data_IF_128925545195
#
_entry.id   IF_128925545195
#
_cell.length_a   1.000
_cell.length_b   1.000
_cell.length_c   1.000
_cell.angle_alpha   90.00
_cell.angle_beta   90.00
_cell.angle_gamma   90.00
#
_symmetry.space_group_name_H-M   'P 1'
#
loop_
_entity.id
_entity.type
_entity.pdbx_description
1 polymer ?
#
# COMPACT_ATOMS: atom_id res chain seq x y z
N UNK A 1 -8.43 15.22 0.13
CA UNK A 1 -7.99 14.30 0.96
C UNK A 1 -8.37 12.88 0.63
N UNK A 2 -7.42 11.88 0.27
CA UNK A 2 -7.58 10.62 -0.20
C UNK A 2 -8.22 9.75 0.76
N UNK A 3 -9.02 9.12 0.73
CA UNK A 3 -9.88 8.43 2.05
C UNK A 3 -10.02 6.71 1.98
N UNK A 4 -8.98 6.04 1.28
CA UNK A 4 -8.91 5.16 1.54
C UNK A 4 -8.57 4.57 2.67
N UNK A 5 -9.18 3.37 2.82
CA UNK A 5 -9.35 2.93 4.26
C UNK A 5 -9.48 1.66 4.28
N UNK A 6 -9.74 0.74 4.95
CA UNK A 6 -10.04 -0.35 5.41
C UNK A 6 -10.99 -0.79 4.82
N UNK A 7 -12.60 -0.50 4.74
CA UNK A 7 -13.83 -0.74 4.05
C UNK A 7 -13.47 -0.41 2.53
N UNK A 8 -12.36 0.28 1.90
CA UNK A 8 -12.48 0.21 0.95
C UNK A 8 -11.71 -1.36 0.25
N UNK A 9 -10.85 -2.34 0.88
CA UNK A 9 -10.11 -3.18 1.09
C UNK A 9 -10.95 -3.87 0.21
N UNK A 10 -10.47 -4.86 -1.04
CA UNK A 10 -10.76 -6.01 -1.12
C UNK A 10 -11.38 -7.42 -0.58
N UNK A 11 -9.78 -7.10 -0.04
CA UNK A 11 -9.56 -8.50 0.04
C UNK A 11 -9.91 -8.30 2.01
N UNK A 12 -9.98 -9.74 2.63
CA UNK A 12 -10.25 -9.64 4.06
C UNK A 12 -9.49 -10.33 5.11
N UNK A 13 -8.45 -11.00 4.57
CA UNK A 13 -7.50 -11.84 4.97
C UNK A 13 -6.42 -11.31 5.67
N UNK A 14 -6.41 -9.50 5.43
CA UNK A 14 -5.34 -9.07 6.01
C UNK A 14 -5.32 -8.85 7.77
N UNK A 15 -4.03 -9.14 8.34
CA UNK A 15 -3.85 -8.74 9.60
C UNK A 15 -4.01 -7.53 10.24
N UNK A 16 -3.89 -7.41 11.67
CA UNK A 16 -4.17 -5.87 11.71
C UNK A 16 -3.30 -5.39 12.79
N UNK A 17 -1.94 -5.40 12.71
CA UNK A 17 -1.34 -5.18 13.86
C UNK A 17 -1.40 -4.28 14.33
N UNK A 18 -0.74 -3.88 15.99
CA UNK A 18 -1.35 -2.61 16.15
C UNK A 18 0.20 -2.00 16.33
N UNK A 19 0.90 -0.99 15.26
CA UNK A 19 1.62 -0.35 15.43
C UNK A 19 2.17 1.04 16.29
N UNK A 20 2.97 1.30 16.82
CA UNK A 20 2.84 2.59 17.46
C UNK A 20 3.28 3.95 17.07
N UNK A 21 2.66 4.66 17.79
CA UNK A 21 3.01 6.47 16.82
C UNK A 21 4.51 6.75 16.29
N UNK A 22 3.76 6.82 15.06
CA UNK A 22 5.36 7.30 14.13
C UNK A 22 6.55 5.58 14.24
N UNK A 23 5.38 4.62 13.91
CA UNK A 23 5.76 3.49 13.08
C UNK A 23 6.35 3.74 11.55
N UNK A 24 7.75 3.58 11.00
CA UNK A 24 7.89 3.85 9.65
C UNK A 24 6.84 3.02 8.91
N UNK A 25 6.50 1.68 9.15
CA UNK A 25 5.97 1.15 8.12
C UNK A 25 4.40 1.63 8.14
N UNK A 26 4.02 2.90 8.49
CA UNK A 26 3.18 3.06 8.79
C UNK A 26 2.37 4.57 8.84
N UNK A 27 4.10 5.58 8.52
CA UNK A 27 4.16 6.36 8.54
C UNK A 27 5.40 7.02 7.78
N UNK A 28 5.72 8.47 7.27
CA UNK A 28 6.76 8.66 7.00
C UNK A 28 6.25 8.44 4.93
N UNK A 29 8.03 8.70 4.59
CA UNK A 29 7.63 8.49 2.93
C UNK A 29 8.30 7.62 2.78
N UNK A 30 7.92 6.28 1.88
CA UNK A 30 8.09 5.04 1.58
C UNK A 30 9.50 5.15 1.11
N UNK A 31 10.50 4.52 1.67
CA UNK A 31 11.53 3.95 1.66
C UNK A 31 12.18 2.64 2.16
N UNK A 32 13.33 2.57 2.86
CA UNK A 32 14.33 0.89 2.63
C UNK A 32 13.35 0.66 4.00
N UNK A 33 12.26 0.83 4.72
CA UNK A 33 11.29 0.30 5.53
C UNK A 33 10.91 -0.88 4.92
N UNK A 34 11.00 -2.13 5.87
CA UNK A 34 10.12 -3.32 5.46
C UNK A 34 9.09 -3.56 5.24
N UNK A 35 8.16 -3.70 3.88
CA UNK A 35 7.06 -3.68 3.79
C UNK A 35 6.12 -5.29 3.67
N UNK A 36 5.10 -5.31 4.95
CA UNK A 36 4.29 -6.95 4.29
C UNK A 36 3.23 -6.83 4.08
N UNK A 37 2.65 -7.63 3.00
CA UNK A 37 1.38 -7.59 2.25
C UNK A 37 0.39 -8.13 2.64
N UNK A 38 0.49 -8.72 4.14
CA UNK A 38 -0.63 -8.96 4.60
C UNK A 38 -0.96 -8.14 5.78
N UNK A 39 -0.18 -7.29 6.14
CA UNK A 39 -0.92 -6.08 7.33
C UNK A 39 -1.63 -5.32 6.40
N UNK A 40 -2.63 -5.01 6.68
CA UNK A 40 -3.59 -4.48 5.85
C UNK A 40 -3.57 -2.76 6.94
N UNK A 41 -2.80 -2.52 7.85
CA UNK A 41 -2.10 -1.38 8.28
C UNK A 41 -1.15 -0.73 7.16
N UNK A 42 -0.11 -1.53 6.61
CA UNK A 42 0.47 -1.24 6.14
C UNK A 42 0.45 -1.20 4.45
N UNK A 43 -0.74 -2.10 4.03
CA UNK A 43 -1.01 -1.84 2.88
C UNK A 43 -1.83 -0.39 2.40
N UNK A 44 -3.00 -0.04 3.20
CA UNK A 44 -3.52 1.02 3.53
C UNK A 44 -2.93 2.34 3.12
N UNK A 45 -2.02 2.27 4.14
CA UNK A 45 -1.01 3.54 4.86
C UNK A 45 -0.27 3.36 2.91
N UNK A 46 0.55 2.80 2.30
CA UNK A 46 0.80 2.71 1.43
C UNK A 46 0.31 3.32 -0.04
N UNK A 47 -1.24 2.57 0.07
CA UNK A 47 -1.60 3.06 -1.26
C UNK A 47 -2.32 4.53 -0.86
N UNK A 48 -2.39 4.80 0.62
CA UNK A 48 -3.00 5.93 0.37
C UNK A 48 -1.84 7.18 0.25
N UNK A 49 -0.37 6.85 0.97
CA UNK A 49 0.88 7.51 0.40
C UNK A 49 1.14 7.93 -1.32
N UNK A 50 1.01 6.56 -1.92
CA UNK A 50 1.15 6.78 -2.91
C UNK A 50 0.12 7.53 -4.19
N UNK A 51 -1.39 7.43 -3.89
CA UNK A 51 -2.51 8.19 -4.28
C UNK A 51 -2.14 9.79 -3.90
N UNK A 52 -1.50 10.10 -2.77
CA UNK A 52 -1.00 11.46 -2.52
C UNK A 52 0.17 11.67 -3.35
N UNK A 53 1.16 10.94 -3.41
CA UNK A 53 2.08 11.04 -4.14
C UNK A 53 2.23 11.33 -5.86
N UNK A 54 1.41 10.71 -6.42
CA UNK A 54 0.60 10.52 -7.78
C UNK A 54 -0.39 11.56 -7.85
N UNK A 55 -0.80 12.18 -7.14
CA UNK A 55 -2.45 12.98 -7.24
C UNK A 55 -3.15 12.29 -7.82
N UNK A 56 -3.75 10.82 -7.55
CA UNK A 56 -4.13 10.11 -7.47
C UNK A 56 -5.71 10.09 -6.66
N UNK A 57 -6.83 10.39 -6.78
CA UNK A 57 -8.06 11.06 -5.96
C UNK A 57 -9.09 9.87 -6.21
N UNK A 58 -9.19 8.60 -7.12
CA UNK A 58 -10.83 7.87 -6.91
C UNK A 58 -9.74 6.53 -6.29
N UNK A 59 -11.08 6.38 -5.42
CA UNK A 59 -10.65 4.87 -4.32
C UNK A 59 -10.67 3.61 -5.57
N UNK A 60 -11.30 3.60 -6.46
CA UNK A 60 -10.92 1.96 -7.22
C UNK A 60 -9.33 2.61 -8.40
N UNK A 61 -8.77 3.91 -7.98
CA UNK A 61 -7.24 3.72 -7.91
C UNK A 61 -6.64 2.62 -7.16
N UNK A 62 -6.95 3.12 -5.77
CA UNK A 62 -6.36 2.23 -4.50
C UNK A 62 -6.70 0.46 -4.42
N UNK A 63 -7.81 0.67 -5.38
CA UNK A 63 -8.57 -0.96 -5.38
C UNK A 63 -7.18 -1.77 -6.06
N UNK A 64 -7.26 -0.75 -7.78
CA UNK A 64 -5.66 -1.35 -8.76
C UNK A 64 -5.09 -1.84 -7.67
N UNK A 65 -4.73 -1.33 -7.12
CA UNK A 65 -2.78 -1.05 -6.17
C UNK A 65 -2.99 -2.02 -5.09
N UNK A 66 -4.02 -2.12 -4.50
CA UNK A 66 -4.44 -3.39 -3.68
C UNK A 66 -4.28 -4.49 -4.44
N UNK A 67 -5.18 -4.95 -5.29
CA UNK A 67 -5.01 -6.27 -6.27
C UNK A 67 -3.78 -6.09 -6.99
N UNK A 68 -3.23 -5.89 -6.82
CA UNK A 68 -1.67 -5.92 -7.82
C UNK A 68 -0.95 -6.06 -6.56
N UNK A 69 -1.00 -5.30 -5.00
CA UNK A 69 -0.30 -5.73 -4.23
C UNK A 69 -0.54 -6.98 -3.58
N UNK A 70 -1.44 -7.27 -3.65
CA UNK A 70 -2.22 -9.14 -2.85
C UNK A 70 -1.71 -10.21 -3.87
N UNK A 71 -2.20 -10.18 -5.32
CA UNK A 71 -2.13 -11.21 -6.21
C UNK A 71 -0.92 -11.58 -6.73
N UNK A 72 -0.05 -10.00 -6.97
CA UNK A 72 0.62 -10.50 -7.93
C UNK A 72 2.20 -9.57 -7.49
N UNK A 73 2.52 -8.78 -6.32
CA UNK A 73 3.74 -8.76 -5.84
C UNK A 73 4.42 -9.92 -5.41
N UNK A 74 5.91 -9.48 -6.39
CA UNK A 74 6.75 -10.78 -6.31
C UNK A 74 7.00 -11.16 -4.77
N UNK A 75 7.61 -12.22 -4.16
CA UNK A 75 7.83 -12.36 -2.80
C UNK A 75 9.25 -11.91 -2.77
N UNK A 76 9.96 -11.10 -3.51
CA UNK A 76 11.80 -10.87 -3.54
C UNK A 76 11.85 -9.33 -3.22
N UNK A 77 10.04 -8.73 -3.80
CA UNK A 77 10.28 -7.43 -2.93
C UNK A 77 9.67 -6.97 -2.12
N UNK A 78 10.21 -6.72 -1.18
CA UNK A 78 9.86 -6.50 0.55
C UNK A 78 10.22 -5.14 1.29
N UNK A 79 10.67 -4.23 0.59
CA UNK A 79 10.94 -2.99 0.49
C UNK A 79 9.82 -1.84 0.77
N UNK A 80 9.53 -0.66 1.33
CA UNK A 80 8.54 0.35 0.49
C UNK A 80 8.66 0.77 -0.62
N UNK A 81 9.58 1.37 -0.69
CA UNK A 81 10.19 1.82 -1.90
C UNK A 81 10.58 1.08 -3.24
N UNK A 82 10.86 -0.20 -2.73
CA UNK A 82 10.57 -1.18 -4.31
C UNK A 82 9.12 -1.56 -4.57
N UNK A 83 8.26 -2.14 -3.58
CA UNK A 83 7.07 -1.86 -3.97
C UNK A 83 6.24 -0.78 -4.88
N UNK A 84 6.48 0.44 -4.35
CA UNK A 84 6.46 1.76 -5.22
C UNK A 84 6.93 1.57 -6.66
N UNK A 85 8.55 1.44 -6.69
CA UNK A 85 8.75 1.39 -8.28
C UNK A 85 8.14 0.46 -9.09
N UNK A 86 7.39 -1.21 -8.34
CA UNK A 86 7.06 -2.19 -8.87
C UNK A 86 5.70 -1.41 -9.57
N UNK A 87 4.95 -0.99 -8.40
CA UNK A 87 3.46 -0.41 -8.64
C UNK A 87 4.10 -0.08 -9.70
N UNK A 88 4.79 1.37 -9.72
CA UNK A 88 4.66 2.21 -10.78
C UNK A 88 4.72 1.94 -12.16
N UNK A 89 5.63 0.51 -11.99
CA UNK A 89 5.70 -0.28 -13.46
C UNK A 89 4.94 -1.04 -13.99
N UNK A 90 3.88 -1.72 -12.88
CA UNK A 90 2.69 -2.44 -13.08
C UNK A 90 1.44 -1.67 -13.35
N UNK A 91 1.21 -0.89 -12.64
CA UNK A 91 0.12 0.27 -12.54
C UNK A 91 -0.33 0.63 -14.29
N UNK A 92 -1.40 0.05 -14.84
CA UNK A 92 -1.86 0.11 -15.87
C UNK A 92 -3.17 0.82 -16.15
N UNK A 93 -3.57 1.61 -16.46
CA UNK A 93 -4.92 2.40 -16.41
C UNK A 93 -6.32 1.97 -17.63
#
# INVERSE_FOLDING_TARGET
MILFSRRNLHYTDYKWSVYNQNDPRVNGKPDTTPFTKDEGNEVVYLINKLMILWDYRFANTGNKMEKLIHDQLPPTITLQEDVQQWLKANLKF
#
